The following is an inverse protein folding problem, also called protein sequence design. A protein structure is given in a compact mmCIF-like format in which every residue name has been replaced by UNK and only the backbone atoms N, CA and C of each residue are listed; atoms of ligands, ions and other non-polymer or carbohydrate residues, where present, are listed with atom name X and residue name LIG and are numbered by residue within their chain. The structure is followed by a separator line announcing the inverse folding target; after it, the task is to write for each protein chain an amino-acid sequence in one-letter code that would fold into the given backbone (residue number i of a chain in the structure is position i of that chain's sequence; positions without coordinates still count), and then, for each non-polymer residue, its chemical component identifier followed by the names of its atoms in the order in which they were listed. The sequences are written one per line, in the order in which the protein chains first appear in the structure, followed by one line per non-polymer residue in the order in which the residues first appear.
data_IF_495832129141
#
_entry.id   IF_495832129141
#
_cell.length_a   1.000
_cell.length_b   1.000
_cell.length_c   1.000
_cell.angle_alpha   90.00
_cell.angle_beta   90.00
_cell.angle_gamma   90.00
#
_symmetry.space_group_name_H-M   'P 1'
#
loop_
_entity.id
_entity.type
_entity.pdbx_description
1 polymer ?
#
# COMPACT_ATOMS: atom_id res chain seq x y z
N UNK A 1 32.10 -18.45 55.33
CA UNK A 1 31.81 -19.90 53.63
C UNK A 1 30.96 -18.68 52.96
N UNK A 2 31.75 -18.12 51.54
CA UNK A 2 31.22 -17.08 50.51
C UNK A 2 31.27 -18.40 49.63
N UNK A 3 29.46 -17.67 48.74
CA UNK A 3 29.67 -18.09 47.62
C UNK A 3 28.13 -19.02 46.93
N UNK A 4 27.44 -18.49 46.47
CA UNK A 4 26.32 -18.49 45.71
C UNK A 4 25.28 -17.04 45.02
N UNK A 5 25.77 -16.41 45.12
CA UNK A 5 25.33 -14.64 44.68
C UNK A 5 25.52 -14.59 43.15
N UNK A 6 26.96 -14.68 42.54
CA UNK A 6 27.31 -14.40 41.39
C UNK A 6 26.44 -15.31 39.94
N UNK A 7 26.48 -16.45 40.34
CA UNK A 7 26.37 -17.43 39.80
C UNK A 7 24.88 -16.95 38.42
N UNK A 8 23.97 -17.03 39.13
CA UNK A 8 22.41 -16.76 38.91
C UNK A 8 22.12 -15.18 37.80
N UNK A 9 23.45 -14.29 38.48
CA UNK A 9 23.20 -12.92 37.37
C UNK A 9 23.89 -13.08 36.19
N UNK A 10 24.90 -13.78 36.04
CA UNK A 10 25.62 -14.23 35.18
C UNK A 10 24.96 -15.57 33.61
N UNK A 11 24.42 -16.06 34.63
CA UNK A 11 23.34 -16.89 33.81
C UNK A 11 22.00 -15.97 32.68
N UNK A 12 21.30 -15.31 33.91
CA UNK A 12 20.49 -14.10 33.16
C UNK A 12 21.03 -13.43 31.74
N UNK A 13 22.30 -12.61 32.07
CA UNK A 13 22.54 -11.92 31.65
C UNK A 13 22.39 -12.94 29.90
N UNK A 14 23.28 -14.14 30.40
CA UNK A 14 23.60 -14.92 28.53
C UNK A 14 22.24 -15.29 28.16
N UNK A 15 21.43 -15.26 29.03
CA UNK A 15 20.06 -15.74 28.53
C UNK A 15 19.77 -14.72 27.69
N UNK A 16 19.59 -13.45 28.07
CA UNK A 16 18.89 -12.05 27.44
C UNK A 16 19.95 -11.97 26.35
N UNK A 17 20.75 -12.18 26.24
CA UNK A 17 21.99 -11.85 24.91
C UNK A 17 22.00 -12.91 24.16
N UNK A 18 21.47 -14.27 24.44
CA UNK A 18 20.79 -15.25 23.31
C UNK A 18 19.39 -14.93 22.70
N UNK A 19 18.99 -14.16 23.08
CA UNK A 19 17.28 -13.95 23.22
C UNK A 19 17.05 -12.88 22.10
N UNK A 20 17.93 -11.97 22.63
CA UNK A 20 18.32 -10.24 21.94
C UNK A 20 19.01 -10.79 20.70
N UNK A 21 20.02 -11.67 20.34
CA UNK A 21 20.58 -12.04 19.27
C UNK A 21 19.24 -12.97 17.96
N UNK A 22 18.56 -13.94 18.79
CA UNK A 22 17.29 -14.58 18.11
C UNK A 22 16.68 -13.35 17.64
N UNK A 23 16.44 -12.56 18.35
CA UNK A 23 15.10 -10.99 17.84
C UNK A 23 15.66 -10.67 16.79
N UNK A 24 17.04 -10.41 17.03
CA UNK A 24 17.60 -9.34 16.00
C UNK A 24 17.49 -10.23 14.55
N UNK A 25 18.15 -11.59 14.68
CA UNK A 25 18.20 -12.54 13.60
C UNK A 25 16.84 -12.66 12.97
N UNK A 26 15.77 -12.62 13.76
CA UNK A 26 14.31 -12.84 13.09
C UNK A 26 13.76 -11.49 12.65
N UNK A 27 14.31 -10.42 13.14
CA UNK A 27 13.87 -9.00 12.02
C UNK A 27 14.50 -8.84 11.09
N UNK A 28 15.75 -9.24 11.37
CA UNK A 28 16.78 -8.95 10.22
C UNK A 28 15.87 -10.01 8.54
N UNK A 29 15.83 -11.37 9.36
CA UNK A 29 15.04 -12.33 8.42
C UNK A 29 14.12 -11.99 7.69
N UNK A 30 12.64 -11.35 8.45
CA UNK A 30 11.53 -10.61 8.01
C UNK A 30 11.65 -9.96 7.44
N UNK A 31 12.62 -8.81 7.94
CA UNK A 31 13.11 -7.65 7.04
C UNK A 31 13.39 -7.86 4.99
N UNK A 32 14.50 -9.15 4.88
CA UNK A 32 15.23 -9.91 4.28
C UNK A 32 14.19 -10.51 3.43
N UNK A 33 13.13 -11.10 4.00
CA UNK A 33 12.40 -12.04 3.59
C UNK A 33 10.87 -11.73 3.23
N UNK A 34 10.72 -10.28 3.59
CA UNK A 34 9.71 -9.73 3.51
C UNK A 34 8.97 -9.40 1.68
N UNK A 35 8.07 -9.56 1.91
CA UNK A 35 7.42 -10.00 0.42
C UNK A 35 7.76 -8.23 -0.69
N UNK A 36 8.87 -8.79 -1.00
CA UNK A 36 9.14 -7.17 -1.22
C UNK A 36 8.09 -6.00 -1.78
N UNK A 37 8.49 -4.88 -1.98
CA UNK A 37 7.53 -3.93 -2.23
C UNK A 37 6.75 -3.84 -3.53
N UNK A 38 5.33 -3.08 -3.25
CA UNK A 38 4.54 -3.00 -4.50
C UNK A 38 4.78 -3.17 -5.99
N UNK A 39 4.89 -4.32 -6.91
CA UNK A 39 5.68 -4.00 -8.32
C UNK A 39 4.40 -3.59 -8.79
N UNK A 40 4.25 -2.35 -8.64
CA UNK A 40 3.70 -1.70 -9.68
C UNK A 40 4.44 -1.41 -10.91
N UNK A 41 3.84 -2.40 -11.80
CA UNK A 41 4.09 -2.74 -13.19
C UNK A 41 3.70 -2.29 -14.60
N UNK A 42 2.66 -1.17 -14.62
CA UNK A 42 2.12 -0.58 -15.75
C UNK A 42 0.58 0.30 -14.80
N UNK A 43 0.81 1.47 -15.52
CA UNK A 43 -0.26 2.51 -15.47
C UNK A 43 -1.20 2.21 -16.58
N UNK A 44 -2.55 1.25 -15.88
CA UNK A 44 -3.53 0.84 -16.66
C UNK A 44 -4.62 2.37 -16.93
N UNK A 45 -4.52 2.99 -16.00
CA UNK A 45 -5.71 4.08 -15.76
C UNK A 45 -5.50 5.32 -15.23
N UNK A 46 -5.54 6.55 -16.21
CA UNK A 46 -4.97 8.05 -15.42
C UNK A 46 -6.50 8.27 -16.06
N UNK A 47 -7.05 9.23 -15.23
CA UNK A 47 -8.22 10.48 -15.19
C UNK A 47 -8.08 11.00 -14.38
N UNK A 48 -7.72 12.45 -14.69
CA UNK A 48 -7.52 14.16 -14.45
C UNK A 48 -9.01 14.00 -13.28
N UNK A 49 -8.83 14.56 -12.08
CA UNK A 49 -9.98 15.00 -11.50
C UNK A 49 -10.00 16.55 -10.87
N UNK A 50 -8.97 17.05 -11.23
CA UNK A 50 -8.70 18.41 -11.59
C UNK A 50 -7.15 19.14 -12.08
N UNK A 51 -6.68 20.36 -11.92
CA UNK A 51 -6.22 20.55 -12.48
C UNK A 51 -4.78 20.02 -11.90
N UNK A 52 -4.65 19.89 -10.40
CA UNK A 52 -3.63 19.66 -9.74
C UNK A 52 -3.74 18.32 -9.36
N UNK A 53 -4.64 17.49 -9.39
CA UNK A 53 -5.10 16.13 -9.10
C UNK A 53 -5.51 15.00 -10.11
N UNK A 54 -4.86 13.95 -10.55
CA UNK A 54 -5.23 12.84 -11.25
C UNK A 54 -5.73 11.51 -9.84
N UNK A 55 -6.45 10.59 -10.92
CA UNK A 55 -6.27 9.40 -10.34
C UNK A 55 -5.65 8.23 -11.14
N UNK A 56 -4.65 7.58 -10.76
CA UNK A 56 -3.74 6.42 -11.66
C UNK A 56 -4.15 5.15 -10.53
N UNK A 57 -5.13 4.21 -11.84
CA UNK A 57 -5.18 2.91 -11.81
C UNK A 57 -3.79 2.04 -12.13
N UNK A 58 -3.16 1.35 -11.11
CA UNK A 58 -2.09 1.27 -11.20
C UNK A 58 -2.05 -0.48 -11.14
N UNK A 59 -1.76 -1.71 -12.28
CA UNK A 59 -1.78 -3.35 -12.26
C UNK A 59 -0.06 -3.39 -11.05
N UNK A 60 -0.51 -4.27 -10.06
CA UNK A 60 0.31 -4.71 -9.15
C UNK A 60 0.43 -6.41 -9.66
N UNK A 61 1.50 -6.64 -10.11
CA UNK A 61 2.19 -8.44 -10.46
C UNK A 61 2.82 -8.99 -9.67
N UNK A 62 2.50 -8.38 -8.20
CA UNK A 62 3.22 -9.51 -6.95
C UNK A 62 3.06 -10.95 -7.35
N UNK A 63 2.03 -11.19 -8.10
CA UNK A 63 1.41 -12.27 -7.92
C UNK A 63 1.89 -13.62 -8.57
N UNK A 64 2.71 -13.45 -9.65
CA UNK A 64 3.05 -14.23 -10.59
C UNK A 64 2.26 -15.04 -10.99
N UNK A 65 2.57 -16.08 -11.46
CA UNK A 65 1.42 -16.98 -12.70
C UNK A 65 0.70 -17.74 -11.62
N UNK A 66 0.38 -18.14 -10.65
CA UNK A 66 -0.77 -18.27 -10.10
C UNK A 66 -1.61 -17.61 -9.17
N UNK A 67 -0.99 -16.61 -9.43
CA UNK A 67 -2.03 -15.52 -8.43
C UNK A 67 -2.64 -14.33 -9.31
N UNK A 68 -4.10 -14.26 -9.40
CA UNK A 68 -4.69 -13.28 -10.47
C UNK A 68 -4.37 -11.77 -10.18
N UNK A 69 -4.03 -10.87 -11.26
CA UNK A 69 -3.60 -9.64 -11.30
C UNK A 69 -4.62 -8.69 -10.06
N UNK A 70 -4.11 -7.93 -9.45
CA UNK A 70 -4.41 -7.01 -8.71
C UNK A 70 -4.91 -5.43 -9.44
N UNK A 71 -5.75 -4.79 -9.49
CA UNK A 71 -5.14 -3.19 -9.24
C UNK A 71 -5.41 -2.59 -8.23
N UNK A 72 -4.67 -1.75 -8.11
CA UNK A 72 -4.77 -0.36 -6.99
C UNK A 72 -4.90 0.91 -7.47
N UNK A 73 -5.91 1.33 -6.79
CA UNK A 73 -6.32 2.75 -7.31
C UNK A 73 -5.84 3.46 -6.66
N UNK A 74 -5.10 4.95 -6.98
CA UNK A 74 -4.46 5.85 -5.76
C UNK A 74 -4.93 7.37 -6.81
N UNK A 75 -5.31 8.28 -5.49
CA UNK A 75 -5.52 9.49 -6.34
C UNK A 75 -4.37 10.28 -5.70
N UNK A 76 -3.36 10.92 -6.47
CA UNK A 76 -2.41 11.55 -6.37
C UNK A 76 -2.49 13.03 -7.46
N UNK A 77 -1.73 13.86 -6.54
CA UNK A 77 -1.10 15.29 -7.83
C UNK A 77 -0.89 14.58 -9.33
N UNK A 78 -1.23 15.83 -10.43
CA UNK A 78 -1.09 14.89 -11.90
C UNK A 78 0.55 15.26 -11.90
N UNK A 79 1.35 14.01 -11.86
CA UNK A 79 2.53 13.44 -12.62
C UNK A 79 2.20 13.48 -14.45
N UNK A 80 3.64 13.43 -14.30
CA UNK A 80 3.99 13.67 -15.97
C UNK A 80 4.72 12.14 -16.58
N UNK A 81 5.09 11.76 -16.03
CA UNK A 81 6.16 10.69 -16.44
C UNK A 81 5.53 8.96 -15.73
N UNK A 82 5.13 8.14 -16.56
CA UNK A 82 4.86 6.91 -15.62
C UNK A 82 5.89 6.25 -14.80
N UNK A 83 7.00 6.46 -15.16
CA UNK A 83 8.26 5.73 -14.28
C UNK A 83 8.04 6.63 -13.29
N UNK A 84 7.61 7.87 -12.95
CA UNK A 84 7.61 8.98 -11.69
C UNK A 84 6.50 8.55 -11.01
N UNK A 85 5.19 8.24 -11.52
CA UNK A 85 4.26 7.59 -11.37
C UNK A 85 4.14 6.63 -10.57
N UNK A 86 5.03 5.56 -10.71
CA UNK A 86 5.11 4.42 -10.34
C UNK A 86 6.08 3.85 -8.99
N UNK A 87 7.12 5.13 -9.13
CA UNK A 87 8.13 5.28 -7.68
C UNK A 87 7.57 5.92 -6.68
N UNK A 88 6.54 7.27 -6.98
CA UNK A 88 5.93 7.77 -5.87
C UNK A 88 4.57 7.51 -5.39
N UNK A 89 3.57 6.20 -6.24
CA UNK A 89 2.43 5.59 -5.73
C UNK A 89 3.04 4.04 -5.07
N UNK A 90 4.09 4.03 -5.27
CA UNK A 90 5.04 2.64 -4.27
C UNK A 90 4.68 2.76 -2.77
N UNK A 91 5.19 4.26 -2.49
CA UNK A 91 5.24 4.52 -1.01
C UNK A 91 3.68 5.10 -0.46
N UNK A 92 2.68 5.56 -1.84
CA UNK A 92 1.34 5.78 -1.34
C UNK A 92 0.23 5.19 -0.86
N UNK A 93 -0.82 5.15 -0.48
CA UNK A 93 -1.77 3.83 0.29
C UNK A 93 -3.07 3.96 -0.90
N UNK A 94 -3.26 3.13 -1.53
CA UNK A 94 -4.30 3.11 -2.08
C UNK A 94 -5.47 3.05 -1.54
N UNK A 95 -6.66 3.64 -1.91
CA UNK A 95 -8.24 3.71 -1.79
C UNK A 95 -8.65 2.68 -1.95
N UNK A 96 -8.77 1.61 -3.37
CA UNK A 96 -9.34 0.45 -4.08
C UNK A 96 -7.89 -0.16 -4.27
N UNK A 97 -8.38 -1.72 -3.67
CA UNK A 97 -7.98 -2.27 -4.16
C UNK A 97 -8.72 -3.71 -4.91
N UNK A 98 -8.65 -3.71 -6.12
CA UNK A 98 -10.03 -4.76 -6.96
C UNK A 98 -8.99 -5.90 -7.99
N UNK A 99 -9.56 -6.95 -8.24
CA UNK A 99 -9.14 -7.49 -9.13
C UNK A 99 -9.58 -7.34 -10.37
N UNK A 100 -10.69 -6.59 -10.73
CA UNK A 100 -11.62 -6.03 -11.86
C UNK A 100 -10.59 -4.78 -12.87
N UNK A 101 -9.66 -5.15 -14.08
CA UNK A 101 -9.49 -4.28 -14.73
C UNK A 101 -10.07 -3.06 -14.81
N UNK A 102 -11.37 -3.25 -15.05
CA UNK A 102 -12.83 -2.73 -16.54
C UNK A 102 -13.61 -1.75 -14.84
N UNK A 103 -12.28 -0.91 -13.83
CA UNK A 103 -13.40 -0.17 -13.05
C UNK A 103 -13.74 1.11 -13.98
N UNK A 104 -14.99 1.73 -13.76
CA UNK A 104 -15.42 2.69 -14.50
C UNK A 104 -15.19 3.87 -12.92
N UNK A 105 -14.69 5.30 -13.32
CA UNK A 105 -14.31 6.09 -12.19
C UNK A 105 -14.90 7.26 -12.52
N UNK A 106 -15.71 7.85 -12.21
CA UNK A 106 -16.40 9.04 -12.37
C UNK A 106 -16.32 10.28 -10.95
N UNK A 107 -15.87 11.22 -11.27
CA UNK A 107 -15.28 12.70 -10.71
C UNK A 107 -16.60 13.70 -10.80
N UNK A 108 -17.05 13.66 -8.91
CA UNK A 108 -17.43 15.24 -9.16
C UNK A 108 -17.09 16.07 -8.05
N UNK A 109 -16.47 16.75 -9.04
CA UNK A 109 -15.16 17.95 -7.88
C UNK A 109 -14.53 17.49 -6.71
N UNK A 110 -15.23 16.60 -5.70
CA UNK A 110 -14.65 16.59 -4.60
C UNK A 110 -14.72 14.84 -4.06
N UNK A 111 -15.88 14.46 -4.78
CA UNK A 111 -16.32 13.03 -4.95
C UNK A 111 -16.22 12.23 -5.88
N UNK A 112 -15.39 11.53 -5.47
CA UNK A 112 -14.91 9.83 -6.49
C UNK A 112 -16.30 8.76 -6.29
N UNK A 113 -17.09 8.32 -7.84
CA UNK A 113 -17.69 7.45 -7.54
C UNK A 113 -17.28 6.78 -8.52
N UNK A 114 -16.68 5.39 -7.91
CA UNK A 114 -15.74 4.16 -8.70
C UNK A 114 -16.70 3.01 -8.72
N UNK A 115 -17.15 2.39 -9.95
CA UNK A 115 -17.96 1.13 -9.80
C UNK A 115 -16.88 0.20 -10.38
N UNK A 116 -17.11 -0.79 -9.66
CA UNK A 116 -16.05 -2.26 -10.29
C UNK A 116 -17.30 -3.03 -9.86
N UNK A 117 -17.33 -4.18 -10.74
CA UNK A 117 -18.18 -5.44 -11.10
C UNK A 117 -17.69 -6.67 -10.50
N UNK A 118 -16.09 -6.88 -10.46
CA UNK A 118 -15.56 -7.64 -10.01
C UNK A 118 -15.41 -7.50 -7.95
N UNK A 119 -14.37 -8.42 -7.68
CA UNK A 119 -14.10 -9.12 -6.52
C UNK A 119 -13.41 -7.63 -5.69
N UNK A 120 -13.88 -6.51 -5.00
CA UNK A 120 -12.78 -5.67 -4.45
C UNK A 120 -12.11 -6.44 -2.64
N UNK A 121 -10.64 -6.20 -3.03
CA UNK A 121 -9.95 -6.94 -1.83
C UNK A 121 -9.98 -5.79 -0.94
N UNK A 122 -9.83 -4.94 -1.11
CA UNK A 122 -10.07 -3.20 -0.15
C UNK A 122 -10.18 -2.29 -0.48
N UNK A 123 -10.96 -1.52 0.55
CA UNK A 123 -11.54 -0.06 0.14
C UNK A 123 -11.50 0.42 1.11
N UNK A 124 -11.35 1.95 0.59
CA UNK A 124 -11.22 3.21 1.87
C UNK A 124 -12.62 4.57 1.31
N UNK A 125 -13.36 4.53 1.78
CA UNK A 125 -14.77 5.33 1.61
C UNK A 125 -13.84 6.88 1.62
N UNK A 126 -12.75 7.11 2.13
CA UNK A 126 -11.57 8.39 2.19
C UNK A 126 -10.40 8.12 1.65
N UNK A 127 -9.87 9.35 1.04
CA UNK A 127 -8.49 9.10 0.77
C UNK A 127 -7.98 10.54 0.67
N UNK A 128 -6.75 11.08 1.39
CA UNK A 128 -5.99 12.19 1.16
C UNK A 128 -5.16 11.98 0.06
N UNK A 129 -5.09 13.66 -0.52
CA UNK A 129 -3.95 13.67 -1.85
C UNK A 129 -3.52 14.80 -1.46
N UNK A 130 -1.70 14.91 -1.76
CA UNK A 130 -0.98 15.83 -1.06
C UNK A 130 -0.88 16.85 -2.09
N UNK A 131 -1.12 18.18 -2.10
CA UNK A 131 -1.08 19.31 -3.11
C UNK A 131 0.58 19.43 -3.60
N UNK A 132 0.29 19.62 -5.17
CA UNK A 132 2.15 20.02 -5.23
C UNK A 132 2.76 21.31 -4.74
N UNK A 133 2.11 21.91 -3.84
CA UNK A 133 2.15 23.52 -3.69
C UNK A 133 2.41 23.74 -2.23
N UNK A 134 2.30 22.45 -1.19
CA UNK A 134 2.31 22.47 0.22
C UNK A 134 1.97 21.41 0.94
N UNK A 135 2.14 21.43 2.24
CA UNK A 135 1.35 20.41 3.00
C UNK A 135 0.31 20.57 3.74
N UNK A 136 -0.65 21.17 2.35
CA UNK A 136 -1.86 20.75 2.45
C UNK A 136 -2.59 19.55 1.99
N UNK A 137 -3.42 18.27 2.26
CA UNK A 137 -4.11 17.13 2.53
C UNK A 137 -5.44 17.50 2.07
N UNK A 138 -5.94 17.20 0.84
CA UNK A 138 -7.74 17.30 0.49
C UNK A 138 -7.74 15.94 0.75
N UNK A 139 -9.16 15.88 1.34
CA UNK A 139 -10.11 14.62 1.83
C UNK A 139 -10.94 14.33 0.39
N UNK A 140 -11.09 13.34 -0.08
CA UNK A 140 -11.85 13.13 -1.30
C UNK A 140 -12.33 11.91 -0.56
N UNK A 141 -13.96 11.70 -0.64
CA UNK A 141 -14.89 10.93 -0.47
C UNK A 141 -14.76 10.10 -1.66
N UNK A 142 -14.73 8.78 -1.36
CA UNK A 142 -14.67 8.04 -2.57
C UNK A 142 -16.53 6.90 -2.40
N UNK A 143 -17.01 6.87 -3.44
CA UNK A 143 -17.89 6.37 -3.02
C UNK A 143 -18.12 4.72 -3.98
N UNK A 144 -17.98 3.35 -3.29
CA UNK A 144 -17.98 2.36 -4.28
C UNK A 144 -18.99 1.88 -4.46
N UNK A 145 -19.67 1.32 -5.74
CA UNK A 145 -20.44 1.20 -6.75
C UNK A 145 -19.72 -0.58 -7.01
N UNK A 146 -20.50 -1.64 -5.94
CA UNK A 146 -19.94 -3.19 -6.45
C UNK A 146 -21.19 -3.60 -7.35
N UNK A 147 -21.08 -4.71 -8.21
CA UNK A 147 -22.01 -5.32 -8.32
C UNK A 147 -21.82 -6.42 -8.26
N UNK A 148 -21.92 -7.55 -7.43
CA UNK A 148 -21.60 -9.31 -7.47
C UNK A 148 -22.05 -9.45 -8.89
N UNK A 149 -20.72 -10.26 -9.68
CA UNK A 149 -21.70 -10.93 -10.55
C UNK A 149 -21.58 -12.17 -10.13
N UNK A 150 -23.29 -12.71 -9.85
CA UNK A 150 -23.89 -14.24 -9.20
C UNK A 150 -23.37 -15.10 -9.86
#
# INVERSE_FOLDING_TARGET
MPGSGTTRKSLYSTVTTILLALCLVYIAGDWLLSPGRPQLTEVVLRVPISDDASIYGVKDDRGGATVPFSYRYYVYRTLGTDSEILAVLKDANPFLVTRDGAVKVDVESRSITVSVSGDVSDYHSSTLYRHANGSDYTVVSVFLNSRPEG
#
